data_IF_099289484223
#
_entry.id   IF_099289484223
#
_cell.length_a   1.000
_cell.length_b   1.000
_cell.length_c   1.000
_cell.angle_alpha   90.00
_cell.angle_beta   90.00
_cell.angle_gamma   90.00
#
_symmetry.space_group_name_H-M   'P 1'
#
loop_
_entity.id
_entity.type
_entity.pdbx_description
1 polymer ?
#
# COMPACT_ATOMS: atom_id res chain seq x y z
N UNK A 1 -5.02 6.13 7.64
CA UNK A 1 -3.60 6.39 6.83
C UNK A 1 -3.39 6.46 5.81
N UNK A 2 -2.60 7.80 5.14
CA UNK A 2 -2.09 7.89 3.86
C UNK A 2 -1.07 6.86 3.80
N UNK A 3 -1.29 6.47 1.86
CA UNK A 3 0.05 5.94 1.53
C UNK A 3 0.71 6.17 0.28
N UNK A 4 2.11 6.10 -0.04
CA UNK A 4 2.92 6.45 -0.64
C UNK A 4 3.97 5.59 -1.86
N UNK A 5 3.94 5.54 -2.62
CA UNK A 5 5.47 4.68 -3.24
C UNK A 5 6.33 5.29 -3.66
N UNK A 6 7.58 4.72 -3.17
CA UNK A 6 8.70 5.39 -3.69
C UNK A 6 9.61 4.59 -4.23
N UNK A 7 9.50 4.05 -5.63
CA UNK A 7 10.48 2.69 -6.75
C UNK A 7 9.51 1.91 -6.19
N UNK A 8 9.96 0.95 -5.70
CA UNK A 8 9.96 -0.28 -5.37
C UNK A 8 9.20 -0.74 -3.89
N UNK A 9 9.34 0.45 -3.32
CA UNK A 9 8.97 1.24 -1.75
C UNK A 9 7.71 1.37 -1.66
N UNK A 10 6.75 1.50 -0.60
CA UNK A 10 5.07 1.23 -0.16
C UNK A 10 5.98 1.91 1.24
N UNK A 11 5.45 3.14 1.08
CA UNK A 11 5.46 4.27 2.63
C UNK A 11 4.41 4.33 3.32
N UNK A 12 4.23 3.99 4.28
CA UNK A 12 2.65 4.67 5.32
C UNK A 12 3.25 6.25 5.95
N UNK A 13 2.33 7.06 6.14
CA UNK A 13 2.11 8.34 6.93
C UNK A 13 1.77 7.33 8.95
N UNK A 14 3.18 7.70 9.61
CA UNK A 14 2.56 7.17 10.78
C UNK A 14 3.32 8.20 11.79
N UNK A 15 2.73 8.77 13.20
CA UNK A 15 3.84 9.15 13.45
C UNK A 15 4.66 10.47 13.13
N UNK A 16 3.58 11.12 12.05
CA UNK A 16 4.24 12.43 11.55
C UNK A 16 5.53 12.46 10.47
N UNK A 17 5.89 11.29 10.59
CA UNK A 17 6.88 10.60 9.36
C UNK A 17 6.34 9.09 8.42
N UNK A 18 7.16 9.84 7.34
CA UNK A 18 6.71 8.51 6.50
C UNK A 18 7.69 7.51 6.65
N UNK A 19 6.96 6.54 7.12
CA UNK A 19 7.85 4.95 7.45
C UNK A 19 7.50 3.95 6.37
N UNK A 20 8.79 3.19 5.60
CA UNK A 20 8.57 2.01 5.12
C UNK A 20 7.54 1.05 5.58
N UNK A 21 6.25 0.70 4.97
CA UNK A 21 5.52 -0.44 5.27
C UNK A 21 5.82 -1.25 4.31
N UNK A 22 6.00 -1.42 3.62
CA UNK A 22 6.31 -2.69 2.20
C UNK A 22 7.59 -2.44 1.29
N UNK A 23 8.81 -3.41 1.09
CA UNK A 23 9.32 -3.31 -0.17
C UNK A 23 8.43 -4.62 -1.06
N UNK A 24 8.65 -4.02 -2.69
CA UNK A 24 8.33 -5.10 -3.42
C UNK A 24 9.45 -5.48 -4.31
N UNK A 25 9.20 -6.82 -5.03
CA UNK A 25 10.14 -6.68 -5.90
C UNK A 25 10.11 -5.99 -7.28
N UNK A 26 8.99 -5.47 -7.63
CA UNK A 26 9.05 -4.48 -8.99
C UNK A 26 8.14 -3.30 -8.84
N UNK A 27 8.01 -2.95 -9.79
CA UNK A 27 7.33 -1.53 -9.62
C UNK A 27 5.99 -1.67 -9.74
N UNK A 28 5.69 -2.55 -10.75
CA UNK A 28 3.87 -2.44 -10.87
C UNK A 28 3.51 -3.30 -9.36
N UNK A 29 3.95 -3.98 -8.99
CA UNK A 29 3.63 -5.04 -7.82
C UNK A 29 3.70 -3.91 -6.22
N UNK A 30 4.80 -3.01 -6.66
CA UNK A 30 4.50 -1.55 -5.26
C UNK A 30 2.62 -1.14 -6.23
N UNK A 31 2.74 -0.56 -7.71
CA UNK A 31 1.81 0.08 -7.70
C UNK A 31 0.20 -1.22 -7.66
N UNK A 32 0.25 -1.96 -7.76
CA UNK A 32 -0.82 -3.28 -7.43
C UNK A 32 -1.25 -3.23 -5.99
N UNK A 33 -0.21 -3.07 -4.88
CA UNK A 33 -0.21 -3.12 -3.67
C UNK A 33 -1.01 -1.72 -3.22
N UNK A 34 -0.37 -0.94 -3.47
CA UNK A 34 -0.67 0.80 -3.22
C UNK A 34 -2.24 0.88 -3.86
N UNK A 35 -2.69 0.01 -4.51
CA UNK A 35 -4.46 0.34 -5.34
C UNK A 35 -4.87 -0.22 -4.33
N UNK A 36 -4.39 -1.61 -3.85
CA UNK A 36 -5.46 -2.61 -2.85
C UNK A 36 -5.44 -2.11 -1.69
N UNK A 37 -4.30 -1.39 -0.70
CA UNK A 37 -3.89 -0.51 0.17
C UNK A 37 -5.48 -0.02 0.64
N UNK A 38 -5.17 1.27 -0.66
CA UNK A 38 -5.95 2.50 -1.01
C UNK A 38 -7.52 1.62 -0.88
N UNK A 39 -8.02 0.73 -1.51
CA UNK A 39 -9.11 0.39 -1.96
C UNK A 39 -9.56 -0.25 -0.45
N UNK A 40 -8.85 -0.99 0.48
CA UNK A 40 -9.28 -1.08 1.95
C UNK A 40 -9.38 0.19 2.92
N UNK A 41 -8.41 0.95 2.11
CA UNK A 41 -9.03 1.88 2.94
C UNK A 41 -9.90 2.69 2.88
N UNK A 42 -11.19 2.54 1.86
CA UNK A 42 -11.89 3.07 0.89
C UNK A 42 -13.31 2.40 1.21
N UNK A 43 -13.20 1.39 2.03
CA UNK A 43 -13.90 0.22 2.91
C UNK A 43 -14.01 -1.21 1.73
N UNK A 44 -13.17 -1.55 0.88
CA UNK A 44 -13.03 -2.55 -0.30
C UNK A 44 -12.95 -3.21 0.99
N UNK A 45 -14.10 -4.45 1.33
CA UNK A 45 -13.60 -5.65 1.98
C UNK A 45 -12.90 -7.02 1.17
N UNK A 46 -11.90 -7.47 1.19
CA UNK A 46 -11.72 -9.32 0.18
C UNK A 46 -12.81 -10.26 1.22
N UNK A 47 -13.57 -10.19 -0.05
CA UNK A 47 -14.75 -11.63 0.20
C UNK A 47 -13.55 -12.61 -0.50
N UNK A 48 -13.40 -13.22 0.75
CA UNK A 48 -12.62 -14.52 0.21
C UNK A 48 -12.97 -15.64 -0.57
N UNK A 49 -13.51 -15.16 -1.45
CA UNK A 49 -13.98 -16.57 -2.54
C UNK A 49 -12.51 -17.19 -2.77
N UNK A 50 -12.24 -17.96 -2.00
CA UNK A 50 -10.68 -19.23 -2.49
C UNK A 50 -11.42 -19.74 -4.09
#
# INVERSE_FOLDING_TARGET
MPYRRKGTVIEHFKGGKWSVKQRCGSVEDAKKALRLLNAVKHGWKPTGKK
#
